data_IF_430008927174
#
_entry.id   IF_430008927174
#
_cell.length_a   1.000
_cell.length_b   1.000
_cell.length_c   1.000
_cell.angle_alpha   90.00
_cell.angle_beta   90.00
_cell.angle_gamma   90.00
#
_symmetry.space_group_name_H-M   'P 1'
#
loop_
_entity.id
_entity.type
_entity.pdbx_description
1 polymer ?
#
# COMPACT_ATOMS: atom_id res chain seq x y z
N UNK A 1 16.92 3.74 11.69
CA UNK A 1 16.26 4.62 10.36
C UNK A 1 14.76 5.07 10.70
N UNK A 2 15.10 6.87 10.52
CA UNK A 2 14.08 7.34 11.19
C UNK A 2 13.52 7.59 9.93
N UNK A 3 12.36 7.36 9.64
CA UNK A 3 11.16 7.36 8.72
C UNK A 3 10.55 8.53 9.47
N UNK A 4 10.43 9.82 8.55
CA UNK A 4 10.46 10.86 9.17
C UNK A 4 8.71 11.67 8.07
N UNK A 5 7.72 12.35 8.73
CA UNK A 5 6.45 12.28 8.37
C UNK A 5 6.59 12.78 7.16
N UNK A 6 7.54 13.79 6.59
CA UNK A 6 8.05 14.57 5.34
C UNK A 6 7.86 13.88 4.26
N UNK A 7 8.27 12.61 4.37
CA UNK A 7 8.51 11.21 3.51
C UNK A 7 6.99 11.10 3.07
N UNK A 8 6.51 10.71 3.85
CA UNK A 8 4.45 10.68 3.46
C UNK A 8 4.08 11.77 3.12
N UNK A 9 4.27 13.00 3.60
CA UNK A 9 3.89 14.23 2.62
C UNK A 9 3.99 14.05 1.34
N UNK A 10 5.56 13.94 0.82
CA UNK A 10 5.75 13.75 -0.73
C UNK A 10 5.04 12.61 -1.39
N UNK A 11 4.66 11.67 -0.64
CA UNK A 11 3.87 10.41 -1.48
C UNK A 11 2.47 11.09 -1.20
N UNK A 12 1.79 11.55 -0.73
CA UNK A 12 0.10 11.93 -0.68
C UNK A 12 0.41 13.34 -1.73
N UNK A 13 1.41 13.92 -2.08
CA UNK A 13 1.66 15.14 -3.45
C UNK A 13 1.88 14.45 -4.39
N UNK A 14 2.22 13.26 -4.68
CA UNK A 14 2.32 12.26 -5.33
C UNK A 14 1.04 11.93 -5.92
N UNK A 15 0.49 10.96 -4.75
CA UNK A 15 -0.73 10.74 -5.29
C UNK A 15 -2.03 11.85 -6.06
N UNK A 16 -1.63 12.83 -5.55
CA UNK A 16 -2.60 14.33 -5.84
C UNK A 16 -2.21 14.69 -7.39
N UNK A 17 -0.96 14.40 -8.00
CA UNK A 17 -0.32 14.49 -9.24
C UNK A 17 -1.29 13.19 -10.53
N UNK A 18 -1.29 12.22 -9.55
CA UNK A 18 -1.49 11.31 -10.36
C UNK A 18 -3.40 11.30 -10.24
N UNK A 19 -3.61 12.01 -9.49
CA UNK A 19 -5.53 11.98 -9.46
C UNK A 19 -5.50 13.01 -10.42
N UNK A 20 -4.77 14.02 -10.41
CA UNK A 20 -5.13 14.76 -11.65
C UNK A 20 -4.75 15.06 -12.99
N UNK A 21 -4.27 13.71 -13.57
CA UNK A 21 -4.01 12.85 -14.06
C UNK A 21 -5.17 12.47 -14.57
N UNK A 22 -5.17 11.45 -13.39
CA UNK A 22 -6.51 10.15 -13.63
C UNK A 22 -8.14 10.20 -13.93
N UNK A 23 -7.97 11.75 -13.20
CA UNK A 23 -9.42 12.45 -12.94
C UNK A 23 -9.88 11.64 -11.74
N UNK A 24 -9.29 10.95 -10.63
CA UNK A 24 -9.69 9.55 -9.80
C UNK A 24 -8.59 9.80 -8.96
N UNK A 25 -8.75 10.08 -7.84
CA UNK A 25 -7.97 9.35 -6.22
C UNK A 25 -7.53 7.90 -6.63
N UNK A 26 -5.98 7.60 -6.45
CA UNK A 26 -5.44 6.33 -7.14
C UNK A 26 -5.67 5.78 -5.38
N UNK A 27 -5.80 4.54 -5.89
CA UNK A 27 -6.19 3.26 -5.00
C UNK A 27 -4.27 2.89 -4.55
N UNK A 28 -3.86 2.48 -3.47
CA UNK A 28 -2.76 2.40 -3.46
C UNK A 28 -2.21 0.85 -2.83
N UNK A 29 -0.95 0.26 -3.59
CA UNK A 29 -1.51 -1.56 -3.28
C UNK A 29 0.15 -1.56 -2.56
N UNK A 30 0.32 -2.09 -1.82
CA UNK A 30 1.71 -2.20 -0.85
C UNK A 30 1.78 -3.24 -0.36
N UNK A 31 2.99 -4.67 -0.48
CA UNK A 31 3.21 -6.17 -0.24
C UNK A 31 3.68 -5.68 1.55
N UNK A 32 3.30 -6.17 2.50
CA UNK A 32 3.38 -6.07 3.81
C UNK A 32 5.25 -6.79 3.84
N UNK A 33 6.05 -6.57 3.43
CA UNK A 33 7.24 -6.92 3.81
C UNK A 33 7.49 -6.85 5.23
N UNK A 34 6.79 -7.49 6.16
CA UNK A 34 7.12 -7.22 7.86
C UNK A 34 6.40 -6.38 8.56
N UNK A 35 6.91 -6.06 9.88
CA UNK A 35 5.98 -4.71 10.38
C UNK A 35 5.83 -3.09 10.12
N UNK A 36 7.00 -2.89 9.13
CA UNK A 36 7.40 -1.41 8.41
C UNK A 36 5.75 -0.57 7.61
N UNK A 37 5.28 -1.19 8.08
CA UNK A 37 4.30 -1.17 6.94
C UNK A 37 2.89 -0.26 7.54
N UNK A 38 2.90 -0.52 9.10
CA UNK A 38 1.85 0.18 10.30
C UNK A 38 1.93 1.68 10.12
N UNK A 39 3.06 2.37 9.59
CA UNK A 39 3.17 4.10 10.15
C UNK A 39 2.10 4.26 8.64
N UNK A 40 2.58 3.40 7.31
CA UNK A 40 1.94 4.32 6.05
C UNK A 40 0.64 3.35 5.83
N UNK A 41 0.17 2.64 6.19
CA UNK A 41 -1.10 2.55 6.37
C UNK A 41 -2.10 3.28 7.35
N UNK A 42 -1.56 3.26 8.82
CA UNK A 42 -2.26 4.49 9.42
C UNK A 42 -2.46 5.92 8.49
N UNK A 43 -1.26 6.35 7.99
CA UNK A 43 -1.03 7.80 7.65
C UNK A 43 -2.02 7.70 6.22
N UNK A 44 -2.16 6.57 5.58
CA UNK A 44 -3.69 6.44 4.44
C UNK A 44 -4.94 6.87 4.87
N UNK A 45 -5.54 6.10 6.16
CA UNK A 45 -6.20 6.11 6.65
C UNK A 45 -7.00 7.64 7.30
N UNK A 46 -5.80 7.82 7.66
CA UNK A 46 -6.06 9.66 8.33
C UNK A 46 -6.21 10.51 7.21
N UNK A 47 -5.85 10.33 5.95
CA UNK A 47 -5.43 10.81 4.63
C UNK A 47 -7.08 10.39 3.71
N UNK A 48 -8.03 9.23 4.06
CA UNK A 48 -8.77 8.76 3.74
C UNK A 48 -9.00 7.90 2.23
N UNK A 49 -7.36 8.04 2.12
CA UNK A 49 -7.10 6.95 0.77
C UNK A 49 -7.27 5.86 0.81
N UNK A 50 -8.02 5.22 0.14
CA UNK A 50 -7.70 3.37 -0.18
C UNK A 50 -6.84 2.62 -0.53
N UNK A 51 -6.65 1.70 0.20
CA UNK A 51 -5.56 1.06 0.03
C UNK A 51 -5.77 -0.82 0.07
N UNK A 52 -5.10 -1.96 -0.92
CA UNK A 52 -5.07 -2.73 -0.77
C UNK A 52 -3.87 -3.23 0.03
N UNK A 53 -3.60 -4.18 0.97
CA UNK A 53 -2.02 -4.77 1.82
C UNK A 53 -2.21 -6.21 1.26
N UNK A 54 -1.20 -6.49 0.19
CA UNK A 54 -1.00 -7.97 -0.12
C UNK A 54 0.04 -8.71 1.64
N UNK A 55 -0.30 -9.66 1.92
CA UNK A 55 0.02 -10.31 2.19
C UNK A 55 1.41 -11.35 1.64
N UNK A 56 2.72 -11.58 1.47
CA UNK A 56 3.33 -11.88 0.42
C UNK A 56 3.41 -13.66 1.09
N UNK A 57 3.72 -13.76 2.33
CA UNK A 57 2.95 -15.26 2.73
C UNK A 57 1.77 -16.21 2.38
N UNK A 58 0.72 -15.62 2.48
CA UNK A 58 -0.42 -16.16 1.90
C UNK A 58 -0.96 -16.37 0.33
N UNK A 59 -0.03 -15.02 0.06
CA UNK A 59 0.09 -14.56 -1.75
C UNK A 59 0.68 -16.02 -2.28
N UNK A 60 1.95 -16.42 -1.81
CA UNK A 60 2.82 -17.66 -1.81
C UNK A 60 2.23 -18.48 -1.59
N UNK A 61 1.48 -19.10 -0.44
CA UNK A 61 0.74 -20.60 -0.48
C UNK A 61 -0.31 -20.59 -1.20
N UNK A 62 -1.12 -19.31 -1.69
CA UNK A 62 -2.32 -19.80 -2.66
C UNK A 62 -1.91 -19.86 -4.03
N UNK A 63 -0.57 -19.81 -4.52
CA UNK A 63 -0.10 -20.31 -5.50
C UNK A 63 0.43 -21.87 -5.80
N UNK A 64 0.16 -22.35 -4.79
CA UNK A 64 0.75 -23.84 -4.98
C UNK A 64 -0.31 -24.46 -5.67
N UNK A 65 0.06 -25.26 -6.98
CA UNK A 65 -1.12 -26.12 -7.75
C UNK A 65 -1.57 -27.06 -6.04
N UNK A 66 -3.61 -27.30 -6.27
CA UNK A 66 -4.01 -28.34 -6.04
C UNK A 66 -3.56 -29.68 -6.68
N UNK A 67 -1.99 -30.54 -5.97
CA UNK A 67 -1.94 -32.03 -6.85
C UNK A 67 -2.73 -32.55 -5.69
N UNK A 68 -4.16 -32.98 -6.64
CA UNK A 68 -4.88 -34.08 -5.83
C UNK A 68 -6.08 -33.85 -6.00
N UNK A 69 -6.54 -34.25 -7.68
CA UNK A 69 -8.20 -34.00 -7.41
C UNK A 69 -8.16 -35.76 -8.68
#
# INVERSE_FOLDING_TARGET
MKHTKEELDHFLDFLKEVEEVAGKMPMVILESTGHYHSPVIQYLEEQGIRYILLNPIISYQAKKPVYGM
#
